data_IF_531767536941
#
_entry.id   IF_531767536941
#
_cell.length_a   1.000
_cell.length_b   1.000
_cell.length_c   1.000
_cell.angle_alpha   90.00
_cell.angle_beta   90.00
_cell.angle_gamma   90.00
#
_symmetry.space_group_name_H-M   'P 1'
#
loop_
_entity.id
_entity.type
_entity.pdbx_description
1 polymer ?
#
# COMPACT_ATOMS: atom_id res chain seq x y z
N UNK A 1 4.89 -11.36 -4.00
CA UNK A 1 5.30 -10.02 -3.70
C UNK A 1 7.00 -9.49 -4.06
N UNK A 2 7.10 -8.75 -4.50
CA UNK A 2 8.59 -7.88 -4.94
C UNK A 2 8.67 -6.74 -4.28
N UNK A 3 9.58 -6.68 -4.38
CA UNK A 3 10.01 -4.82 -3.82
C UNK A 3 11.71 -4.37 -4.40
N UNK A 4 12.59 -4.98 -3.77
CA UNK A 4 14.16 -4.60 -4.16
C UNK A 4 14.57 -4.90 -5.10
N UNK A 5 13.69 -6.38 -5.75
CA UNK A 5 14.14 -7.35 -6.76
C UNK A 5 13.39 -6.25 -8.19
N UNK A 6 12.26 -5.61 -8.09
CA UNK A 6 11.84 -4.93 -9.01
C UNK A 6 12.37 -3.53 -9.42
N UNK A 7 12.87 -2.54 -8.03
CA UNK A 7 13.48 -1.38 -8.32
C UNK A 7 14.65 -1.75 -8.85
N UNK A 8 15.81 -2.57 -8.53
CA UNK A 8 17.36 -2.86 -8.99
C UNK A 8 16.76 -3.54 -11.16
N UNK A 9 15.90 -4.20 -10.89
CA UNK A 9 15.53 -4.98 -12.25
C UNK A 9 14.40 -4.97 -12.25
N UNK A 10 13.81 -3.57 -13.40
CA UNK A 10 12.30 -3.19 -13.58
C UNK A 10 11.67 -4.26 -14.54
N UNK A 11 12.32 -4.52 -15.50
CA UNK A 11 12.07 -5.71 -16.23
C UNK A 11 11.28 -7.11 -15.37
N UNK A 12 11.94 -7.18 -14.35
CA UNK A 12 11.04 -8.43 -13.83
C UNK A 12 10.21 -8.30 -12.95
N UNK A 13 9.09 -7.35 -13.72
CA UNK A 13 7.78 -7.21 -13.05
C UNK A 13 7.14 -7.79 -14.17
N UNK A 14 7.45 -7.37 -15.71
CA UNK A 14 6.87 -7.86 -17.13
C UNK A 14 7.55 -9.18 -17.14
N UNK A 15 8.35 -9.44 -16.51
CA UNK A 15 8.71 -11.05 -16.92
C UNK A 15 7.61 -11.81 -16.27
N UNK A 16 7.68 -11.61 -15.05
CA UNK A 16 6.73 -12.46 -13.60
C UNK A 16 5.30 -12.20 -14.51
N UNK A 17 4.96 -11.15 -14.98
CA UNK A 17 3.93 -10.66 -15.31
C UNK A 17 3.21 -11.70 -16.76
N UNK A 18 3.89 -11.99 -17.33
CA UNK A 18 4.06 -12.85 -18.50
C UNK A 18 4.12 -14.04 -18.22
N UNK A 19 4.83 -14.24 -17.39
CA UNK A 19 4.91 -15.90 -17.03
C UNK A 19 3.88 -16.66 -16.47
N UNK A 20 2.94 -15.53 -14.97
CA UNK A 20 2.43 -15.77 -14.45
C UNK A 20 0.77 -15.40 -14.57
N UNK A 21 1.15 -14.29 -15.15
CA UNK A 21 -0.23 -13.38 -15.12
C UNK A 21 0.15 -11.93 -14.18
N UNK A 22 -0.59 -11.06 -14.74
CA UNK A 22 -0.73 -10.24 -13.86
C UNK A 22 -1.16 -10.22 -11.98
N UNK A 23 -1.90 -10.33 -12.24
CA UNK A 23 -2.59 -10.75 -10.81
C UNK A 23 -1.91 -11.54 -10.09
N UNK A 24 -0.73 -12.65 -10.29
CA UNK A 24 -0.14 -13.05 -9.43
C UNK A 24 1.17 -11.97 -9.00
N UNK A 25 1.70 -10.91 -9.38
CA UNK A 25 2.18 -9.88 -9.80
C UNK A 25 2.02 -8.55 -8.55
N UNK A 26 2.47 -8.80 -7.21
CA UNK A 26 2.48 -8.05 -6.42
C UNK A 26 3.50 -7.10 -6.02
N UNK A 27 3.63 -5.62 -6.29
CA UNK A 27 4.65 -4.74 -5.65
C UNK A 27 4.91 -4.01 -4.54
N UNK A 28 5.56 -4.32 -3.94
CA UNK A 28 5.64 -3.63 -2.35
C UNK A 28 6.41 -1.91 -2.56
N UNK A 29 5.71 -1.41 -2.25
CA UNK A 29 6.26 -0.01 -2.11
C UNK A 29 6.38 0.55 -0.81
N UNK A 30 7.75 0.80 -0.58
CA UNK A 30 8.01 1.56 0.89
C UNK A 30 8.32 2.95 1.06
N UNK A 31 7.05 3.44 1.23
CA UNK A 31 7.52 5.22 1.34
C UNK A 31 7.83 5.45 2.38
N UNK A 32 9.13 6.75 2.08
CA UNK A 32 9.38 7.05 3.39
C UNK A 32 9.97 9.19 2.94
N UNK A 33 8.56 9.99 3.55
CA UNK A 33 8.42 11.17 3.70
C UNK A 33 9.81 11.88 3.58
N UNK A 34 10.18 12.57 2.20
CA UNK A 34 11.00 13.91 2.15
C UNK A 34 9.94 15.34 2.22
N UNK A 35 11.00 16.10 2.25
CA UNK A 35 9.94 17.38 2.28
C UNK A 35 8.68 17.60 1.32
N UNK A 36 9.07 17.90 -0.07
CA UNK A 36 7.72 17.92 -0.44
C UNK A 36 7.04 16.08 -1.20
N UNK A 37 8.01 15.13 -1.06
CA UNK A 37 7.27 14.43 -1.88
C UNK A 37 7.76 12.48 -0.78
N UNK A 38 7.63 11.42 -1.53
CA UNK A 38 7.30 10.31 -0.88
C UNK A 38 8.75 9.70 -1.91
N UNK A 39 9.87 9.07 -1.51
CA UNK A 39 10.96 8.33 -1.43
C UNK A 39 10.73 7.10 -1.57
N UNK A 40 11.00 6.18 -2.89
CA UNK A 40 10.66 4.69 -2.51
C UNK A 40 11.84 4.46 -1.97
N UNK A 41 11.75 3.23 -1.23
CA UNK A 41 12.99 2.63 -0.13
C UNK A 41 13.15 0.99 -0.76
N UNK A 42 14.17 0.55 -0.72
CA UNK A 42 14.71 -0.96 -1.17
C UNK A 42 15.51 -1.05 0.66
N UNK A 43 15.52 -2.84 0.44
CA UNK A 43 16.10 -3.28 1.50
C UNK A 43 15.17 -3.01 3.10
N UNK A 44 13.75 -3.59 2.88
CA UNK A 44 13.07 -3.04 3.74
C UNK A 44 13.16 -1.56 4.56
N UNK A 45 12.86 -0.79 3.64
CA UNK A 45 12.97 0.45 3.59
C UNK A 45 14.26 1.38 4.49
N UNK A 46 15.32 0.29 4.36
CA UNK A 46 16.69 0.61 4.68
C UNK A 46 17.29 1.65 3.51
N UNK A 47 17.07 1.60 2.74
CA UNK A 47 17.82 1.94 1.67
C UNK A 47 17.34 2.67 0.40
N UNK A 48 17.64 3.96 -0.30
CA UNK A 48 16.98 4.94 -1.18
C UNK A 48 17.24 4.08 -1.81
N UNK A 49 16.43 4.33 -3.31
CA UNK A 49 16.06 4.38 -4.62
C UNK A 49 16.72 4.69 -5.67
N UNK A 50 16.05 6.03 -4.81
CA UNK A 50 15.97 7.28 -5.78
C UNK A 50 14.77 8.17 -7.11
N UNK A 51 13.83 6.39 -6.51
CA UNK A 51 12.68 6.93 -7.11
C UNK A 51 11.84 7.37 -6.49
N UNK A 52 11.12 8.79 -6.99
CA UNK A 52 9.66 9.10 -6.46
C UNK A 52 8.11 8.08 -6.42
N UNK A 53 7.78 8.28 -5.22
CA UNK A 53 6.47 7.03 -4.79
C UNK A 53 5.69 6.91 -6.04
N UNK A 54 5.53 8.16 -6.74
CA UNK A 54 4.55 8.55 -7.53
C UNK A 54 5.01 7.78 -9.49
N UNK A 55 6.18 8.47 -9.43
CA UNK A 55 6.79 8.06 -10.37
C UNK A 55 7.20 6.37 -10.63
N UNK A 56 7.08 5.50 -9.81
CA UNK A 56 7.37 4.60 -9.27
C UNK A 56 6.28 3.79 -9.48
N UNK A 57 5.55 4.34 -9.33
CA UNK A 57 4.16 3.56 -9.02
C UNK A 57 3.55 3.63 -10.17
N UNK A 58 3.54 4.56 -11.35
CA UNK A 58 3.16 4.73 -12.88
C UNK A 58 3.99 3.41 -13.58
N UNK A 59 5.92 3.24 -13.50
CA UNK A 59 6.34 2.81 -13.83
C UNK A 59 6.08 1.07 -13.59
N UNK A 60 5.29 0.95 -12.32
CA UNK A 60 4.85 -0.40 -12.08
C UNK A 60 4.00 -0.83 -12.57
N UNK A 61 2.83 -0.40 -12.72
CA UNK A 61 1.66 -0.29 -13.73
C UNK A 61 1.71 -0.61 -14.97
N UNK A 62 2.84 0.35 -15.29
CA UNK A 62 2.75 -0.10 -17.02
C UNK A 62 4.06 -1.17 -17.00
N UNK A 63 4.67 -1.86 -16.85
CA UNK A 63 5.31 -2.92 -16.39
C UNK A 63 4.04 -4.24 -16.31
N UNK A 64 3.37 -3.75 -15.60
CA UNK A 64 2.09 -4.76 -15.63
C UNK A 64 2.14 -5.55 -14.25
N UNK A 65 2.34 -5.02 -13.35
CA UNK A 65 1.86 -5.35 -12.06
C UNK A 65 -0.11 -5.72 -11.75
N UNK A 66 -0.04 -6.15 -11.06
CA UNK A 66 -1.72 -6.50 -10.80
C UNK A 66 -2.01 -5.77 -9.57
N UNK A 67 -1.17 -5.68 -8.55
CA UNK A 67 -1.28 -5.31 -7.30
C UNK A 67 -0.24 -4.34 -6.77
N UNK A 68 -0.22 -3.42 -5.75
CA UNK A 68 0.04 -2.61 -4.69
C UNK A 68 -0.11 -2.78 -3.53
N UNK A 69 1.05 -2.95 -2.66
CA UNK A 69 1.41 -2.80 -1.39
C UNK A 69 1.84 -1.69 -1.25
N UNK A 70 1.81 -0.37 -0.89
CA UNK A 70 2.18 0.85 -0.52
C UNK A 70 2.32 0.94 1.25
N UNK A 71 3.76 1.10 1.32
CA UNK A 71 3.43 0.98 3.06
C UNK A 71 4.06 2.43 3.38
N UNK A 72 3.78 2.91 4.10
CA UNK A 72 4.41 4.72 4.95
C UNK A 72 5.39 4.00 6.31
N UNK A 73 6.82 4.09 5.65
CA UNK A 73 7.54 4.01 6.30
C UNK A 73 8.07 4.81 7.85
N UNK A 74 7.19 5.92 7.97
CA UNK A 74 7.05 6.91 9.21
C UNK A 74 6.07 6.64 9.92
N UNK A 75 4.93 5.55 9.41
CA UNK A 75 3.72 5.86 10.10
C UNK A 75 4.03 3.89 10.84
N UNK A 76 4.75 3.29 9.95
CA UNK A 76 5.06 1.84 10.44
C UNK A 76 5.26 1.57 11.72
N UNK A 77 4.61 0.50 12.48
CA UNK A 77 4.43 -0.13 13.83
C UNK A 77 4.29 1.15 14.94
N UNK A 78 3.56 2.35 14.44
CA UNK A 78 3.59 3.90 15.41
C UNK A 78 1.95 3.20 15.73
N UNK A 79 0.90 3.40 15.26
CA UNK A 79 -0.48 3.31 15.31
C UNK A 79 -0.97 4.82 15.66
N UNK A 80 -0.50 5.84 14.87
CA UNK A 80 -0.69 7.05 14.76
C UNK A 80 -1.98 7.25 13.82
N UNK A 81 -2.40 6.27 13.13
CA UNK A 81 -3.27 6.21 11.85
C UNK A 81 -2.25 6.36 10.48
N UNK A 82 -2.96 5.61 9.75
CA UNK A 82 -2.61 5.48 8.36
C UNK A 82 -1.94 7.56 7.52
N UNK A 83 -1.07 6.78 6.81
CA UNK A 83 0.14 8.59 6.10
C UNK A 83 -1.13 9.07 4.87
N UNK A 84 -2.17 9.70 5.48
CA UNK A 84 -3.32 10.25 4.68
C UNK A 84 -2.71 10.91 3.80
N UNK A 85 -1.94 12.06 4.49
CA UNK A 85 -1.22 13.01 3.20
C UNK A 85 -0.35 12.07 1.68
N UNK A 86 0.23 10.68 2.14
CA UNK A 86 0.87 9.79 0.88
C UNK A 86 -0.24 9.19 0.57
N UNK A 87 -1.16 8.79 1.49
CA UNK A 87 -2.17 7.93 0.34
C UNK A 87 -3.34 8.80 -0.80
N UNK A 88 -3.47 10.31 0.20
CA UNK A 88 -3.90 11.42 -1.00
C UNK A 88 -3.32 11.79 -2.13
N UNK A 89 -1.71 12.02 -2.14
CA UNK A 89 -0.59 12.42 -2.92
C UNK A 89 -0.48 11.67 -4.27
N UNK A 90 -1.39 10.02 -4.21
CA UNK A 90 -0.69 9.43 -4.78
C UNK A 90 -2.50 8.66 -5.64
N UNK A 91 -3.78 9.22 -4.84
CA UNK A 91 -4.98 8.88 -5.42
C UNK A 91 -5.03 9.62 -7.26
N UNK A 92 -5.57 8.32 -8.03
CA UNK A 92 -5.37 8.46 -9.19
C UNK A 92 -4.71 8.50 -10.22
N UNK A 93 -3.58 7.76 -9.39
CA UNK A 93 -1.70 7.85 -10.75
C UNK A 93 -2.13 6.76 -10.69
N UNK A 94 -2.62 5.75 -10.25
CA UNK A 94 -2.57 4.30 -10.94
C UNK A 94 -4.05 3.36 -10.57
N UNK A 95 -4.67 2.83 -11.50
CA UNK A 95 -6.12 2.17 -11.65
C UNK A 95 -5.41 0.56 -10.86
N UNK A 96 -4.91 0.14 -10.48
CA UNK A 96 -4.05 -0.68 -9.64
C UNK A 96 -5.23 -1.32 -8.56
N UNK A 97 -5.45 -2.28 -7.87
CA UNK A 97 -5.83 -2.11 -6.66
C UNK A 97 -4.80 -2.25 -5.62
N UNK A 98 -4.89 -0.97 -4.70
CA UNK A 98 -3.67 -0.73 -3.75
C UNK A 98 -4.19 -1.46 -2.42
N UNK A 99 -3.65 -1.81 -1.60
CA UNK A 99 -3.39 -2.41 -0.63
C UNK A 99 -2.30 -1.02 0.46
N UNK A 100 -2.72 -0.28 1.55
CA UNK A 100 -2.37 0.25 2.33
C UNK A 100 -1.73 -0.62 3.57
N UNK A 101 -0.62 -0.21 4.32
CA UNK A 101 -0.36 -0.23 5.42
C UNK A 101 0.82 0.68 5.68
N UNK A 102 1.30 0.44 7.21
CA UNK A 102 1.70 1.26 8.13
C UNK A 102 1.07 2.69 8.81
N UNK A 103 1.10 2.31 10.45
CA UNK A 103 0.26 3.20 11.46
C UNK A 103 -0.90 2.89 11.88
N UNK A 104 -2.15 1.70 11.13
CA UNK A 104 -3.07 1.92 11.26
C UNK A 104 -3.38 1.99 12.96
N UNK A 105 -4.84 2.81 13.14
CA UNK A 105 -5.72 2.78 14.18
C UNK A 105 -7.27 2.60 13.35
N UNK A 106 -7.85 2.17 14.91
CA UNK A 106 -9.38 2.55 14.85
C UNK A 106 -10.13 3.86 14.12
N UNK A 107 -9.47 4.79 14.09
CA UNK A 107 -9.92 6.21 14.12
C UNK A 107 -9.90 6.68 12.42
N UNK A 108 -8.87 5.70 11.84
CA UNK A 108 -8.68 5.92 10.54
C UNK A 108 -10.08 5.80 9.87
N UNK A 109 -9.98 6.97 8.17
CA UNK A 109 -11.65 6.73 8.12
C UNK A 109 -11.54 6.35 6.72
N UNK A 110 -11.43 4.61 6.57
CA UNK A 110 -11.29 3.29 5.83
C UNK A 110 -12.55 3.92 5.16
N UNK A 111 -13.63 4.26 5.26
CA UNK A 111 -15.12 3.86 5.02
C UNK A 111 -14.82 4.82 3.84
N UNK A 112 -14.46 5.99 4.08
CA UNK A 112 -13.99 7.18 2.96
C UNK A 112 -13.23 6.73 1.88
N UNK A 113 -12.04 5.87 2.39
CA UNK A 113 -11.15 5.41 1.61
C UNK A 113 -11.62 4.48 0.46
N UNK A 114 -12.67 3.66 1.24
CA UNK A 114 -12.72 2.75 0.10
C UNK A 114 -13.91 2.84 -0.78
N UNK A 115 -14.69 4.38 -0.46
CA UNK A 115 -16.43 4.81 -1.10
C UNK A 115 -15.38 4.72 -2.48
N UNK A 116 -14.61 6.05 -1.91
CA UNK A 116 -13.81 6.74 -3.07
C UNK A 116 -13.09 5.91 -4.40
N UNK A 117 -12.81 4.66 -3.64
CA UNK A 117 -12.10 3.71 -4.72
C UNK A 117 -10.55 4.34 -4.31
N UNK A 118 -9.96 4.81 -3.58
CA UNK A 118 -8.77 5.28 -3.46
C UNK A 118 -8.26 4.14 -2.86
N UNK A 119 -8.60 3.04 -2.16
CA UNK A 119 -7.67 1.95 -1.84
C UNK A 119 -8.56 0.39 -1.80
N UNK A 120 -8.18 -0.69 -1.91
CA UNK A 120 -8.95 -2.14 -2.10
C UNK A 120 -8.63 -2.84 -0.98
N UNK A 121 -7.94 -2.52 0.08
CA UNK A 121 -7.66 -3.29 1.53
C UNK A 121 -6.84 -2.29 2.03
N UNK A 122 -6.06 -2.96 3.52
CA UNK A 122 -5.70 -2.02 4.65
C UNK A 122 -4.96 -3.67 5.16
N UNK A 123 -3.17 -3.31 5.48
CA UNK A 123 -2.30 -4.85 5.60
C UNK A 123 -2.01 -3.97 7.08
N UNK A 124 -2.62 -4.69 8.61
CA UNK A 124 -2.44 -4.89 9.92
C UNK A 124 -1.84 -4.81 10.45
N UNK A 125 -0.57 -5.14 10.74
CA UNK A 125 0.04 -5.58 11.92
C UNK A 125 0.25 -5.26 13.56
N UNK A 126 0.79 -4.23 13.62
CA UNK A 126 1.08 -3.38 14.96
C UNK A 126 -0.02 -3.21 15.54
N UNK A 127 -1.11 -2.80 15.28
CA UNK A 127 -2.41 -2.39 16.14
C UNK A 127 -3.15 -4.10 16.35
N UNK A 128 -2.74 -5.25 15.60
CA UNK A 128 -2.88 -6.48 15.68
C UNK A 128 -2.36 -6.82 16.82
N UNK A 129 -1.08 -6.56 16.83
CA UNK A 129 -0.28 -7.72 17.75
C UNK A 129 -0.25 -6.95 19.42
N UNK A 130 -0.77 -5.70 19.18
CA UNK A 130 -1.09 -5.25 20.62
C UNK A 130 -2.25 -5.03 21.37
N UNK A 131 -3.11 -5.63 20.54
CA UNK A 131 -4.32 -6.05 20.88
C UNK A 131 -5.46 -4.52 20.91
N UNK A 132 -5.18 -3.63 20.05
CA UNK A 132 -5.91 -2.59 19.93
C UNK A 132 -6.63 -2.71 18.86
N UNK A 133 -6.98 -3.60 17.77
CA UNK A 133 -8.27 -3.64 16.95
C UNK A 133 -8.38 -5.15 17.07
N UNK A 134 -9.53 -5.21 17.20
CA UNK A 134 -9.82 -6.63 16.28
C UNK A 134 -10.70 -6.86 14.94
N UNK A 135 -10.45 -7.68 14.44
CA UNK A 135 -10.53 -7.71 12.83
C UNK A 135 -12.56 -7.65 12.79
N UNK A 136 -13.07 -9.23 13.45
CA UNK A 136 -14.31 -9.37 13.58
C UNK A 136 -14.59 -7.80 13.75
N UNK A 137 -14.59 -7.14 14.96
CA UNK A 137 -15.11 -5.73 15.23
C UNK A 137 -14.96 -5.01 14.06
N UNK A 138 -13.61 -4.53 13.33
CA UNK A 138 -13.49 -4.04 12.19
C UNK A 138 -14.51 -4.42 11.37
N UNK A 139 -14.26 -5.55 10.69
CA UNK A 139 -15.00 -6.20 9.43
C UNK A 139 -16.68 -5.63 9.56
N UNK A 140 -17.43 -5.98 11.09
CA UNK A 140 -18.68 -5.47 11.34
C UNK A 140 -18.91 -4.08 11.35
N UNK A 141 -18.44 -3.20 11.60
CA UNK A 141 -17.84 -1.72 11.60
C UNK A 141 -17.90 -1.44 9.43
N UNK A 142 -17.32 -1.96 9.42
CA UNK A 142 -17.05 -1.88 7.73
C UNK A 142 -18.38 -2.37 7.02
N UNK A 143 -19.21 -3.35 6.98
CA UNK A 143 -20.24 -3.81 7.03
C UNK A 143 -20.76 -3.30 6.86
N UNK A 144 -21.73 -2.58 8.78
CA UNK A 144 -22.89 -1.77 8.65
C UNK A 144 -22.99 -0.67 7.72
N UNK A 145 -21.39 -0.32 8.12
CA UNK A 145 -21.33 0.95 6.77
C UNK A 145 -21.56 0.70 5.30
N UNK A 146 -22.16 -0.75 4.97
CA UNK A 146 -22.34 -0.45 3.39
C UNK A 146 -20.71 -1.16 2.70
N UNK A 147 -19.79 -1.21 3.16
CA UNK A 147 -18.68 -1.81 2.84
C UNK A 147 -18.61 -3.27 2.59
N UNK A 148 -18.57 -3.79 1.28
CA UNK A 148 -18.46 -5.43 1.50
C UNK A 148 -16.84 -5.64 1.66
N UNK A 149 -16.85 -6.61 2.82
CA UNK A 149 -15.94 -7.27 4.09
C UNK A 149 -16.12 -8.96 3.81
N UNK A 150 -15.03 -9.71 3.37
CA UNK A 150 -15.46 -11.37 3.31
C UNK A 150 -15.51 -11.23 5.10
N UNK A 151 -16.42 -11.58 5.76
CA UNK A 151 -16.75 -12.15 7.13
C UNK A 151 -16.14 -13.62 7.36
#
# INVERSE_FOLDING_TARGET
>A
IINTGAIKNPSLISILSKEFGRQCVVVSIQAKKKDKYWEALTHCGRSKSGWEVSDWMDNVQNLGAGEIILTSVDRDGTMLGLDLELIKSIGGIVDLPLVVSGGFNNDDPIEALVRDNIISGIAIGASLHRKNVNISSLKNRLSENGIKVRL
#
